data_IF_750181312218
#
_entry.id   IF_750181312218
#
_cell.length_a   1.000
_cell.length_b   1.000
_cell.length_c   1.000
_cell.angle_alpha   90.00
_cell.angle_beta   90.00
_cell.angle_gamma   90.00
#
_symmetry.space_group_name_H-M   'P 1'
#
loop_
_entity.id
_entity.type
_entity.pdbx_description
1 polymer ?
#
# COMPACT_ATOMS: atom_id res chain seq x y z
N UNK A 1 -26.83 2.70 5.12
CA UNK A 1 -25.77 3.23 5.44
C UNK A 1 -25.68 4.11 7.16
N UNK A 2 -24.90 3.47 8.01
CA UNK A 2 -24.82 4.07 9.45
C UNK A 2 -24.68 5.76 9.55
N UNK A 3 -25.21 5.90 10.69
CA UNK A 3 -24.62 7.44 10.95
C UNK A 3 -23.77 7.43 11.39
N UNK A 4 -23.06 8.76 11.45
CA UNK A 4 -21.93 9.54 12.34
C UNK A 4 -21.88 9.17 13.74
N UNK A 5 -20.74 8.90 14.28
CA UNK A 5 -20.86 8.31 15.83
C UNK A 5 -20.28 9.54 16.29
N UNK A 6 -20.66 9.95 17.45
CA UNK A 6 -20.01 10.91 18.43
C UNK A 6 -19.61 10.23 19.50
N UNK A 7 -18.27 9.23 18.91
CA UNK A 7 -17.42 8.82 19.98
C UNK A 7 -16.46 8.43 18.94
N UNK A 8 -15.24 8.55 19.78
CA UNK A 8 -14.11 8.70 19.37
C UNK A 8 -12.89 7.31 19.31
N UNK A 9 -12.73 6.91 18.11
CA UNK A 9 -11.65 5.50 17.94
C UNK A 9 -10.31 5.75 18.15
N UNK A 10 -9.87 6.42 18.81
CA UNK A 10 -8.50 6.91 19.30
C UNK A 10 -8.42 6.14 20.70
N UNK A 11 -9.18 5.29 21.29
CA UNK A 11 -9.31 4.75 22.43
C UNK A 11 -9.87 3.49 22.59
N UNK A 12 -9.16 2.81 23.73
CA UNK A 12 -10.26 1.27 23.79
C UNK A 12 -11.73 1.73 24.61
N UNK A 13 -12.10 2.76 25.42
CA UNK A 13 -13.12 3.09 26.13
C UNK A 13 -13.82 3.40 24.40
N UNK A 14 -13.75 4.33 23.87
CA UNK A 14 -14.69 5.03 22.43
C UNK A 14 -14.23 3.98 21.51
N UNK A 15 -13.66 3.07 21.13
CA UNK A 15 -13.94 1.98 20.66
C UNK A 15 -15.37 1.25 20.89
N UNK A 16 -15.96 1.00 22.53
CA UNK A 16 -16.41 0.42 23.03
C UNK A 16 -17.83 1.37 22.92
N UNK A 17 -17.80 2.34 22.99
CA UNK A 17 -19.19 3.33 22.68
C UNK A 17 -19.56 3.42 21.08
N UNK A 18 -18.57 3.41 19.98
CA UNK A 18 -18.60 3.05 18.56
C UNK A 18 -19.50 1.94 19.07
N UNK A 19 -19.02 0.42 19.43
CA UNK A 19 -20.09 -0.87 19.18
C UNK A 19 -21.37 -0.77 19.70
N UNK A 20 -21.60 0.35 21.03
CA UNK A 20 -22.55 0.51 21.54
C UNK A 20 -23.62 1.13 20.62
N UNK A 21 -23.18 2.35 19.87
CA UNK A 21 -23.97 3.10 18.62
C UNK A 21 -24.49 2.03 17.84
N UNK A 22 -23.12 1.29 17.36
CA UNK A 22 -23.40 0.86 16.38
C UNK A 22 -25.31 -0.36 16.42
N UNK A 23 -24.73 -1.19 17.81
CA UNK A 23 -25.84 -2.04 18.14
C UNK A 23 -27.19 -1.22 17.92
N UNK A 24 -27.15 -0.33 18.70
CA UNK A 24 -28.54 1.05 19.14
C UNK A 24 -28.94 1.40 17.49
N UNK A 25 -27.95 1.77 16.35
CA UNK A 25 -28.34 1.74 15.36
C UNK A 25 -28.53 0.81 14.41
N UNK A 26 -28.65 -0.62 14.63
CA UNK A 26 -28.86 -1.92 14.01
C UNK A 26 -30.40 -2.18 13.87
N UNK A 27 -31.00 -1.33 15.12
CA UNK A 27 -32.22 -2.09 15.15
C UNK A 27 -32.53 -3.07 15.77
N UNK A 28 -31.61 -4.17 16.03
CA UNK A 28 -31.57 -5.76 16.55
C UNK A 28 -31.38 -5.74 18.11
N UNK A 29 -32.07 -6.61 18.58
CA UNK A 29 -31.88 -7.39 19.63
C UNK A 29 -30.31 -7.39 20.16
N UNK A 30 -29.61 -7.49 21.63
CA UNK A 30 -28.39 -7.42 21.69
C UNK A 30 -28.52 -9.12 21.39
N UNK A 31 -29.27 -10.05 21.78
CA UNK A 31 -29.00 -11.47 21.21
C UNK A 31 -28.96 -11.70 19.81
N UNK A 32 -29.25 -10.96 19.02
CA UNK A 32 -29.12 -11.03 17.39
C UNK A 32 -27.79 -10.30 17.05
N UNK A 33 -27.71 -8.93 17.91
CA UNK A 33 -26.33 -8.19 17.36
C UNK A 33 -25.24 -8.92 17.35
N UNK A 34 -24.74 -9.40 18.78
CA UNK A 34 -23.59 -10.42 19.30
C UNK A 34 -23.81 -11.85 19.06
N UNK A 35 -24.70 -12.15 18.06
CA UNK A 35 -24.72 -13.70 17.98
C UNK A 35 -24.04 -13.78 16.57
N UNK A 36 -24.54 -12.75 15.86
CA UNK A 36 -24.21 -12.67 14.49
C UNK A 36 -22.54 -12.03 13.98
N UNK A 37 -21.79 -12.88 13.38
CA UNK A 37 -20.19 -12.29 12.51
C UNK A 37 -20.22 -10.95 12.40
N UNK A 38 -19.69 -10.20 12.68
CA UNK A 38 -19.04 -8.61 12.42
C UNK A 38 -17.70 -8.50 12.14
N UNK A 39 -17.87 -8.53 10.57
CA UNK A 39 -16.32 -8.31 9.99
C UNK A 39 -16.15 -6.74 9.71
N UNK A 40 -14.91 -6.21 10.08
CA UNK A 40 -14.67 -4.90 10.36
C UNK A 40 -13.33 -4.57 10.02
N UNK A 41 -13.20 -3.61 8.80
CA UNK A 41 -11.82 -2.79 8.61
C UNK A 41 -11.73 -1.68 9.16
N UNK A 42 -10.18 -1.53 10.07
CA UNK A 42 -9.98 -0.14 10.29
C UNK A 42 -8.23 -0.36 10.31
N UNK A 43 -7.72 1.31 10.61
CA UNK A 43 -6.58 1.45 10.32
C UNK A 43 -6.38 0.67 11.61
N UNK A 44 -4.49 0.57 11.85
CA UNK A 44 -3.89 -0.04 12.90
C UNK A 44 -3.55 0.34 14.11
N UNK A 45 -4.89 1.87 14.64
CA UNK A 45 -4.49 2.27 15.83
C UNK A 45 -6.26 2.10 16.63
N UNK A 46 -6.96 1.70 15.19
CA UNK A 46 -8.34 1.24 15.57
C UNK A 46 -8.56 -0.14 16.44
N UNK A 47 -7.46 -1.34 15.23
CA UNK A 47 -7.34 -2.43 15.52
C UNK A 47 -6.71 -2.44 16.65
N UNK A 48 -5.83 -2.00 17.35
CA UNK A 48 -5.23 -1.62 18.24
C UNK A 48 -5.97 -1.50 19.37
N UNK A 49 -6.98 -0.70 19.65
CA UNK A 49 -7.46 -0.16 20.29
C UNK A 49 -8.95 -1.31 20.69
N UNK A 50 -9.41 -1.82 19.70
CA UNK A 50 -10.36 -2.66 19.77
C UNK A 50 -9.20 -4.16 20.12
N UNK A 51 -8.77 -4.88 19.90
CA UNK A 51 -7.88 -5.83 20.50
C UNK A 51 -7.59 -5.40 22.25
N UNK A 52 -7.03 -4.39 22.82
CA UNK A 52 -6.88 -3.87 23.57
C UNK A 52 -8.20 -3.67 24.30
N UNK A 53 -9.50 -3.21 24.05
CA UNK A 53 -10.51 -3.64 24.74
C UNK A 53 -10.73 -4.88 24.98
N UNK A 54 -10.84 -5.55 23.78
CA UNK A 54 -11.22 -7.11 23.89
C UNK A 54 -10.58 -8.03 25.21
N UNK A 55 -9.30 -7.83 25.38
CA UNK A 55 -8.29 -8.07 26.30
C UNK A 55 -8.62 -7.81 27.71
N UNK A 56 -9.76 -6.50 27.47
CA UNK A 56 -9.48 -6.20 29.23
C UNK A 56 -10.57 -7.03 29.36
N UNK A 57 -11.92 -7.31 28.26
CA UNK A 57 -13.51 -7.83 28.68
C UNK A 57 -12.98 -9.08 28.57
N UNK A 58 -11.96 -9.84 28.68
CA UNK A 58 -11.78 -11.49 27.92
C UNK A 58 -11.02 -12.44 29.33
N UNK A 59 -11.58 -13.45 29.76
CA UNK A 59 -12.56 -14.29 29.42
C UNK A 59 -13.86 -12.97 29.99
N UNK A 60 -15.26 -13.81 29.57
CA UNK A 60 -16.57 -13.25 30.00
C UNK A 60 -17.74 -13.94 29.18
N UNK A 61 -18.37 -14.43 29.60
CA UNK A 61 -19.45 -14.98 29.31
C UNK A 61 -20.44 -14.53 28.36
N UNK A 62 -20.43 -13.28 28.61
CA UNK A 62 -21.62 -12.27 28.08
C UNK A 62 -20.68 -11.86 26.54
N UNK A 63 -21.86 -11.91 25.64
CA UNK A 63 -21.48 -11.76 23.88
C UNK A 63 -21.05 -10.29 23.97
N UNK A 64 -21.78 -8.95 24.63
CA UNK A 64 -21.67 -8.03 24.60
C UNK A 64 -20.57 -7.32 25.26
N UNK A 65 -19.53 -8.31 26.04
CA UNK A 65 -18.67 -7.88 26.80
C UNK A 65 -17.56 -8.24 26.21
N UNK A 66 -17.08 -9.95 25.93
CA UNK A 66 -16.34 -9.79 24.63
C UNK A 66 -16.30 -9.97 23.75
N UNK A 67 -16.92 -9.20 22.85
CA UNK A 67 -17.50 -9.15 21.41
C UNK A 67 -16.44 -10.01 20.57
N UNK A 68 -16.32 -11.37 20.91
CA UNK A 68 -15.98 -12.60 19.94
C UNK A 68 -16.71 -12.31 18.74
N UNK A 69 -18.05 -12.13 18.41
CA UNK A 69 -18.11 -12.11 17.29
C UNK A 69 -17.85 -10.99 16.55
N UNK A 70 -17.04 -9.89 17.11
CA UNK A 70 -16.53 -8.85 16.19
C UNK A 70 -14.74 -9.35 15.38
N UNK A 71 -14.50 -9.80 14.31
CA UNK A 71 -13.57 -9.75 13.55
C UNK A 71 -13.52 -8.30 13.16
N UNK A 72 -11.62 -7.87 13.65
CA UNK A 72 -11.23 -6.50 12.78
C UNK A 72 -10.26 -7.22 11.86
N UNK A 73 -10.12 -6.35 10.46
CA UNK A 73 -9.22 -6.86 9.58
C UNK A 73 -8.38 -5.07 9.53
N UNK A 74 -7.22 -5.54 9.51
CA UNK A 74 -6.29 -4.30 9.06
C UNK A 74 -6.60 -3.56 7.56
N UNK A 75 -7.19 -2.41 7.71
CA UNK A 75 -7.46 -1.64 6.18
C UNK A 75 -6.05 -1.87 5.18
N UNK A 76 -6.46 -2.09 3.98
CA UNK A 76 -5.68 -2.57 2.95
C UNK A 76 -4.82 -0.98 2.39
N UNK A 77 -5.76 0.29 2.37
CA UNK A 77 -5.07 1.13 2.24
C UNK A 77 -4.20 1.87 3.10
N UNK A 78 -4.47 1.84 4.31
CA UNK A 78 -3.47 2.44 5.62
C UNK A 78 -2.52 1.50 5.50
N UNK A 79 -2.72 0.08 5.36
CA UNK A 79 -1.23 -0.91 5.35
C UNK A 79 -0.38 -0.68 3.81
N UNK A 80 -0.79 -0.30 2.92
CA UNK A 80 -0.18 0.25 1.80
C UNK A 80 0.63 1.53 1.78
N UNK A 81 -0.16 2.49 2.37
CA UNK A 81 0.70 4.37 2.59
C UNK A 81 1.59 3.74 3.32
N UNK A 82 1.25 3.28 4.96
CA UNK A 82 2.43 3.27 5.79
C UNK A 82 3.77 2.08 5.49
N UNK A 83 2.97 1.25 4.50
CA UNK A 83 4.81 0.57 4.07
C UNK A 83 5.30 1.17 3.12
N UNK A 84 4.48 1.60 1.86
CA UNK A 84 5.22 2.56 0.88
C UNK A 84 5.76 3.41 1.41
N UNK A 85 5.45 4.42 2.22
CA UNK A 85 6.03 5.57 2.81
C UNK A 85 7.44 4.74 3.53
N UNK A 86 7.06 3.37 4.53
CA UNK A 86 8.53 3.26 5.03
C UNK A 86 9.97 2.79 3.80
N UNK A 87 9.21 2.02 3.02
CA UNK A 87 10.18 1.71 1.75
C UNK A 87 10.84 2.36 1.13
N UNK A 88 9.73 3.78 0.50
CA UNK A 88 10.45 5.06 0.22
C UNK A 88 11.49 5.50 0.89
N UNK A 89 10.97 5.72 2.05
CA UNK A 89 11.98 6.35 2.93
C UNK A 89 13.24 5.95 3.02
N UNK A 90 13.07 4.63 2.55
CA UNK A 90 14.31 4.23 2.74
C UNK A 90 15.17 4.16 1.45
N UNK A 91 14.67 4.14 0.59
CA UNK A 91 15.27 4.10 -0.83
C UNK A 91 15.34 5.50 -1.48
N UNK A 92 15.32 6.19 -0.45
CA UNK A 92 15.10 7.32 -0.97
C UNK A 92 16.53 8.23 -1.59
N UNK A 93 17.02 7.93 -0.37
CA UNK A 93 18.64 8.60 -0.40
C UNK A 93 18.78 9.86 0.12
N UNK A 94 20.34 10.19 -0.30
CA UNK A 94 20.59 11.80 -0.25
C UNK A 94 21.08 12.82 -1.47
N UNK A 95 20.28 13.87 -1.66
CA UNK A 95 20.43 14.46 -2.61
C UNK A 95 21.82 15.19 -2.65
N UNK A 96 22.52 15.12 -1.32
CA UNK A 96 23.56 16.01 -1.00
C UNK A 96 25.09 15.16 -1.44
N UNK A 97 24.50 13.83 -1.65
CA UNK A 97 26.02 12.65 -1.51
C UNK A 97 25.77 12.67 -2.85
N UNK A 98 27.02 12.69 -3.83
CA UNK A 98 27.50 12.10 -5.50
C UNK A 98 27.09 10.91 -5.57
N UNK A 99 27.54 10.28 -4.40
CA UNK A 99 28.29 8.51 -5.02
C UNK A 99 26.50 8.14 -4.51
N UNK A 100 25.61 8.87 -3.34
CA UNK A 100 24.17 8.05 -3.51
C UNK A 100 23.68 7.32 -4.44
N UNK A 101 22.95 6.47 -4.28
CA UNK A 101 22.11 5.55 -5.43
C UNK A 101 20.53 5.41 -5.44
N UNK A 102 19.79 6.69 -4.77
CA UNK A 102 18.47 6.09 -4.13
C UNK A 102 17.76 6.76 -5.00
N UNK A 103 16.32 6.58 -5.02
CA UNK A 103 15.52 6.71 -5.60
C UNK A 103 14.79 8.62 -6.13
N UNK A 104 15.61 9.08 -5.76
CA UNK A 104 15.69 10.81 -5.90
C UNK A 104 16.72 10.93 -6.83
N UNK A 105 17.15 10.90 -8.08
CA UNK A 105 18.38 10.49 -9.14
C UNK A 105 17.05 10.36 -10.43
N UNK A 106 15.92 9.17 -9.49
CA UNK A 106 15.19 8.26 -10.67
C UNK A 106 14.22 9.39 -10.75
N UNK A 107 13.99 9.85 -9.61
CA UNK A 107 12.90 11.55 -10.05
C UNK A 107 13.38 12.37 -10.45
N UNK A 108 14.34 12.90 -10.37
CA UNK A 108 14.65 14.43 -10.79
C UNK A 108 14.91 13.30 -12.46
N UNK A 109 15.78 12.48 -13.15
CA UNK A 109 15.59 11.89 -13.90
C UNK A 109 14.22 12.22 -14.58
N UNK A 110 13.11 12.11 -14.11
CA UNK A 110 11.57 11.89 -14.44
C UNK A 110 10.65 13.24 -14.62
N UNK A 111 11.76 14.42 -14.33
CA UNK A 111 11.27 15.76 -14.18
C UNK A 111 10.50 15.96 -12.66
N UNK A 112 10.58 15.13 -11.81
CA UNK A 112 9.74 15.16 -10.89
C UNK A 112 10.64 15.74 -9.25
N UNK A 113 10.55 17.19 -8.88
CA UNK A 113 10.96 17.49 -7.61
C UNK A 113 11.34 16.52 -6.71
N UNK A 114 12.55 16.20 -6.79
CA UNK A 114 13.02 15.12 -4.84
C UNK A 114 12.55 15.43 -4.23
N UNK A 115 12.42 16.70 -3.51
CA UNK A 115 11.91 17.21 -2.83
C UNK A 115 10.48 17.32 -2.18
N UNK A 116 9.85 16.91 -2.92
CA UNK A 116 8.37 17.20 -2.99
C UNK A 116 7.72 15.80 -3.01
N UNK A 117 8.54 14.44 -3.33
CA UNK A 117 8.01 13.24 -2.93
C UNK A 117 7.75 12.74 -1.75
N UNK A 118 8.38 13.16 -0.57
CA UNK A 118 8.29 12.54 0.69
C UNK A 118 7.39 14.01 1.51
N UNK A 119 6.29 14.24 0.70
CA UNK A 119 5.07 14.66 1.67
C UNK A 119 4.16 13.92 2.68
N UNK A 120 3.91 13.83 3.77
CA UNK A 120 2.99 13.08 4.38
C UNK A 120 1.73 12.98 3.83
N UNK A 121 1.65 13.76 3.17
CA UNK A 121 0.17 13.59 3.49
C UNK A 121 -0.66 13.72 1.82
N UNK A 122 0.00 13.39 1.05
CA UNK A 122 -0.19 12.55 -0.01
C UNK A 122 0.59 11.16 -0.83
N UNK A 123 -0.01 10.51 0.10
CA UNK A 123 0.39 9.46 -0.24
C UNK A 123 0.38 8.51 -2.07
N UNK A 124 -0.74 9.24 -2.59
CA UNK A 124 -0.76 8.40 -4.00
C UNK A 124 -0.52 9.35 -5.36
N UNK A 125 0.37 10.64 -4.59
CA UNK A 125 1.14 11.17 -5.30
C UNK A 125 2.93 10.30 -5.23
N UNK A 126 2.90 9.72 -3.86
CA UNK A 126 4.14 9.06 -3.60
C UNK A 126 4.43 7.67 -4.58
N UNK A 127 3.44 7.03 -3.92
CA UNK A 127 2.86 5.71 -4.42
C UNK A 127 3.05 5.63 -6.12
N UNK A 128 2.33 6.55 -6.77
CA UNK A 128 2.45 7.21 -8.80
C UNK A 128 3.82 7.17 -8.40
N UNK A 129 4.95 8.29 -8.00
CA UNK A 129 6.07 8.17 -8.15
C UNK A 129 7.14 7.04 -8.50
N UNK A 130 6.92 6.32 -6.88
CA UNK A 130 7.36 4.98 -6.99
C UNK A 130 7.16 4.01 -7.93
N UNK A 131 5.75 3.63 -8.72
CA UNK A 131 4.92 3.18 -9.76
C UNK A 131 6.31 3.61 -11.12
N UNK A 132 6.41 4.68 -11.37
CA UNK A 132 7.05 6.02 -12.46
C UNK A 132 8.39 4.65 -12.49
N UNK A 133 9.24 4.93 -11.00
CA UNK A 133 10.68 5.15 -11.26
C UNK A 133 10.43 3.37 -11.51
N UNK A 134 9.64 2.22 -10.94
CA UNK A 134 9.78 0.95 -11.81
C UNK A 134 9.54 1.08 -12.87
N UNK A 135 8.51 1.33 -13.36
CA UNK A 135 8.08 1.16 -15.24
C UNK A 135 9.48 1.37 -15.92
N UNK A 136 9.88 2.86 -15.32
CA UNK A 136 11.07 3.15 -15.93
C UNK A 136 12.44 2.46 -15.61
N UNK A 137 12.97 1.97 -14.93
CA UNK A 137 13.76 0.85 -14.53
C UNK A 137 13.67 -0.40 -15.64
N UNK A 138 12.45 -1.21 -15.71
CA UNK A 138 12.15 -1.97 -16.51
C UNK A 138 11.77 -1.67 -18.20
N UNK A 139 11.79 -0.26 -18.42
CA UNK A 139 11.45 -0.32 -19.84
C UNK A 139 12.93 0.63 -19.92
N UNK A 140 13.90 0.49 -18.87
CA UNK A 140 15.27 0.45 -19.42
C UNK A 140 15.94 -0.97 -19.44
N UNK A 141 15.75 -1.95 -18.35
CA UNK A 141 16.42 -3.31 -18.94
C UNK A 141 16.30 -3.75 -20.23
N UNK A 142 14.74 -3.68 -20.26
CA UNK A 142 14.33 -3.66 -21.92
C UNK A 142 15.20 -3.87 -23.09
N UNK A 143 14.98 -2.26 -23.09
CA UNK A 143 16.15 -1.50 -23.97
C UNK A 143 17.83 -1.87 -23.90
N UNK A 144 18.66 -2.59 -22.50
CA UNK A 144 19.69 -3.12 -22.87
C UNK A 144 19.58 -4.38 -23.34
N UNK A 145 18.71 -5.08 -22.90
CA UNK A 145 18.67 -6.96 -23.51
C UNK A 145 18.27 -6.62 -25.04
N UNK A 146 17.61 -5.96 -25.55
CA UNK A 146 17.80 -5.11 -27.18
C UNK A 146 18.84 -4.49 -27.53
N UNK A 147 19.81 -4.33 -26.52
CA UNK A 147 21.04 -2.77 -27.34
C UNK A 147 20.49 -2.37 -28.13
N UNK A 148 19.46 -1.31 -27.29
CA UNK A 148 19.34 -0.31 -27.85
C UNK A 148 18.67 1.03 -27.11
N UNK A 149 19.73 0.79 -25.66
CA UNK A 149 19.70 1.75 -24.78
C UNK A 149 20.61 3.02 -25.01
N UNK A 150 21.59 3.14 -25.66
CA UNK A 150 22.01 4.18 -26.41
C UNK A 150 21.46 4.56 -27.63
N UNK A 151 20.75 4.33 -28.24
CA UNK A 151 19.86 4.88 -29.46
C UNK A 151 19.12 5.97 -28.75
N UNK A 152 18.67 7.04 -29.97
CA UNK A 152 17.57 7.88 -29.12
C UNK A 152 16.24 7.38 -28.60
N UNK A 153 15.27 7.27 -28.08
CA UNK A 153 13.84 6.98 -28.09
C UNK A 153 12.92 7.80 -29.45
N UNK A 154 12.09 6.75 -29.58
CA UNK A 154 11.81 6.86 -31.35
C UNK A 154 10.13 6.96 -30.77
N UNK A 155 9.16 7.99 -30.95
CA UNK A 155 7.93 8.03 -30.65
C UNK A 155 7.18 7.53 -31.56
N UNK A 156 7.00 6.93 -32.88
CA UNK A 156 7.21 6.14 -33.43
C UNK A 156 6.98 4.75 -32.72
N UNK A 157 5.52 3.97 -32.42
CA UNK A 157 5.40 2.72 -32.09
C UNK A 157 6.17 1.51 -32.97
N UNK A 158 6.98 1.03 -32.83
CA UNK A 158 7.44 0.10 -33.85
C UNK A 158 6.85 -1.37 -33.36
N UNK A 159 6.34 -2.13 -34.32
CA UNK A 159 5.87 -3.00 -34.50
C UNK A 159 6.21 -4.35 -34.60
N UNK A 160 6.71 -5.24 -32.87
CA UNK A 160 7.27 -6.43 -32.86
C UNK A 160 6.68 -7.82 -33.30
N UNK A 161 7.18 -8.44 -33.76
CA UNK A 161 6.44 -10.03 -33.87
C UNK A 161 6.47 -10.14 -32.17
N UNK A 162 5.57 -11.09 -31.51
CA UNK A 162 4.82 -11.94 -30.35
C UNK A 162 6.05 -12.36 -29.41
N UNK A 163 6.60 -13.36 -30.44
CA UNK A 163 7.71 -14.24 -30.21
C UNK A 163 9.00 -14.00 -29.87
N UNK A 164 8.86 -12.95 -30.84
CA UNK A 164 10.12 -11.97 -30.25
C UNK A 164 10.48 -11.10 -29.36
N UNK A 165 8.94 -10.58 -28.67
CA UNK A 165 9.02 -9.46 -27.58
C UNK A 165 8.92 -10.91 -26.53
N UNK A 166 8.37 -11.88 -26.81
CA UNK A 166 8.08 -12.69 -25.38
C UNK A 166 9.92 -13.06 -25.28
N UNK A 167 10.20 -13.14 -26.12
CA UNK A 167 11.97 -13.64 -25.82
C UNK A 167 12.53 -12.47 -25.06
N UNK A 168 12.18 -11.37 -25.57
CA UNK A 168 12.91 -10.46 -24.96
C UNK A 168 12.37 -10.46 -23.68
N UNK A 169 11.51 -10.51 -23.08
CA UNK A 169 10.69 -10.09 -21.35
C UNK A 169 11.41 -11.27 -20.68
N UNK A 170 11.21 -13.13 -21.73
CA UNK A 170 11.44 -13.95 -21.08
C UNK A 170 13.36 -13.65 -20.52
N UNK A 171 14.13 -12.87 -21.02
CA UNK A 171 15.41 -12.69 -20.79
C UNK A 171 15.30 -11.46 -19.89
N UNK A 172 14.82 -10.48 -20.21
CA UNK A 172 15.04 -9.57 -19.23
C UNK A 172 14.53 -9.95 -17.55
N UNK A 173 14.13 -10.83 -17.47
CA UNK A 173 13.03 -11.24 -16.54
C UNK A 173 14.13 -11.92 -15.32
N UNK A 174 15.02 -12.79 -15.76
CA UNK A 174 15.94 -13.60 -15.26
C UNK A 174 17.16 -12.61 -15.11
N UNK A 175 17.22 -11.96 -15.84
CA UNK A 175 18.25 -10.72 -15.61
C UNK A 175 18.64 -9.59 -14.65
N UNK A 176 16.78 -9.41 -14.35
CA UNK A 176 16.96 -7.85 -13.32
C UNK A 176 16.11 -8.26 -12.35
N UNK A 177 15.04 -9.37 -12.29
CA UNK A 177 13.88 -9.31 -11.83
C UNK A 177 14.15 -10.42 -10.67
N UNK A 178 14.76 -11.46 -10.93
CA UNK A 178 14.84 -12.39 -9.82
C UNK A 178 15.54 -12.68 -9.06
N UNK A 179 15.55 -13.55 -7.86
CA UNK A 179 16.55 -13.22 -6.37
C UNK A 179 17.84 -14.10 -6.76
N UNK A 180 18.46 -14.58 -8.33
CA UNK A 180 19.35 -14.69 -8.63
C UNK A 180 20.38 -13.59 -9.36
N UNK A 181 19.57 -12.75 -9.74
CA UNK A 181 20.15 -12.01 -10.31
C UNK A 181 20.62 -10.51 -9.40
N UNK A 182 19.56 -10.27 -8.48
CA UNK A 182 20.25 -9.70 -6.81
C UNK A 182 21.39 -10.33 -6.17
N UNK A 183 21.33 -11.80 -6.21
CA UNK A 183 22.27 -12.31 -5.49
C UNK A 183 23.82 -12.24 -6.24
N UNK A 184 23.85 -12.00 -7.56
CA UNK A 184 24.84 -11.78 -8.35
C UNK A 184 25.37 -10.65 -8.38
N UNK A 185 24.14 -9.55 -8.18
CA UNK A 185 24.77 -8.40 -8.42
C UNK A 185 25.57 -7.92 -6.89
N UNK A 186 25.15 -8.73 -5.81
CA UNK A 186 25.91 -8.02 -4.65
C UNK A 186 27.40 -8.68 -4.52
N UNK A 187 27.71 -9.58 -5.44
CA UNK A 187 28.54 -10.31 -5.32
C UNK A 187 29.69 -9.42 -6.44
N UNK A 188 29.12 -8.12 -6.88
CA UNK A 188 29.97 -7.50 -8.06
C UNK A 188 31.04 -6.41 -6.85
N UNK A 189 31.72 -6.04 -7.69
CA UNK A 189 32.50 -4.96 -6.64
C UNK A 189 31.94 -3.40 -6.36
N UNK A 190 31.05 -3.02 -7.26
CA UNK A 190 29.90 -1.85 -7.07
C UNK A 190 28.23 -2.49 -6.42
N UNK A 191 28.18 -1.84 -5.62
CA UNK A 191 26.66 -2.04 -5.03
C UNK A 191 25.53 -1.31 -5.55
N UNK A 192 25.80 -0.79 -7.01
CA UNK A 192 24.79 0.19 -7.93
C UNK A 192 23.83 -0.67 -8.13
N UNK A 193 24.26 -1.79 -9.00
CA UNK A 193 23.68 -2.78 -9.40
C UNK A 193 22.64 -3.71 -8.75
N UNK A 194 22.93 -3.69 -7.58
CA UNK A 194 22.42 -4.23 -6.44
C UNK A 194 21.18 -3.54 -5.75
N UNK A 195 22.10 -2.68 -5.73
CA UNK A 195 21.01 -1.33 -5.21
C UNK A 195 19.66 -1.27 -6.22
N UNK A 196 19.99 -1.47 -7.18
CA UNK A 196 19.00 -0.78 -8.30
C UNK A 196 17.79 -1.94 -8.55
N UNK A 197 18.46 -2.84 -8.73
CA UNK A 197 17.51 -3.88 -8.42
C UNK A 197 16.65 -4.38 -6.78
N UNK A 198 17.35 -4.29 -6.00
CA UNK A 198 16.53 -3.93 -4.53
C UNK A 198 15.44 -3.31 -5.04
N UNK A 199 16.07 -2.00 -5.16
CA UNK A 199 14.49 -0.85 -4.85
C UNK A 199 13.36 -1.56 -5.92
N UNK A 200 14.03 -1.44 -7.35
CA UNK A 200 12.85 -2.57 -8.45
C UNK A 200 11.89 -3.45 -7.94
N UNK A 201 12.68 -4.32 -6.49
CA UNK A 201 12.27 -4.98 -6.01
C UNK A 201 11.26 -4.68 -4.90
N UNK A 202 11.35 -4.27 -4.21
CA UNK A 202 10.17 -3.50 -2.85
C UNK A 202 9.83 -2.59 -3.49
N UNK A 203 9.75 -1.58 -4.74
CA UNK A 203 9.22 -0.91 -5.16
C UNK A 203 7.37 -1.58 -5.73
N UNK A 204 8.02 -2.82 -6.57
CA UNK A 204 6.99 -3.99 -7.46
C UNK A 204 6.00 -4.27 -6.46
N UNK A 205 6.48 -4.57 -5.21
CA UNK A 205 5.43 -4.82 -4.02
C UNK A 205 4.18 -4.14 -3.70
N UNK A 206 4.50 -2.83 -3.88
CA UNK A 206 3.40 -1.69 -3.91
C UNK A 206 2.80 -1.54 -5.02
N UNK A 207 3.26 -1.68 -6.17
CA UNK A 207 2.31 -1.81 -7.34
C UNK A 207 1.75 -3.20 -7.29
N UNK A 208 2.01 -4.24 -7.37
CA UNK A 208 1.31 -4.98 -6.85
C UNK A 208 0.11 -5.30 -6.03
N UNK A 209 0.25 -4.51 -5.00
CA UNK A 209 -0.71 -4.21 -4.08
C UNK A 209 -1.71 -3.30 -4.40
N UNK A 210 -1.50 -2.29 -5.42
CA UNK A 210 -2.25 -0.84 -5.81
C UNK A 210 -3.07 -1.90 -7.04
N UNK A 211 -2.77 -3.04 -7.74
CA UNK A 211 -3.42 -3.77 -8.80
C UNK A 211 -4.88 -4.23 -8.42
N UNK A 212 -4.68 -4.14 -7.30
CA UNK A 212 -6.58 -4.56 -6.93
C UNK A 212 -7.02 -6.15 -7.18
N UNK A 213 -6.29 -6.71 -6.45
CA UNK A 213 -6.81 -8.33 -7.23
C UNK A 213 -6.26 -8.76 -5.78
N UNK A 214 -7.23 -9.66 -4.87
CA UNK A 214 -6.92 -10.37 -3.57
C UNK A 214 -5.83 -11.24 -3.60
N UNK A 215 -5.37 -11.78 -4.48
CA UNK A 215 -4.30 -12.77 -4.54
C UNK A 215 -3.16 -12.08 -4.67
N UNK A 216 -3.20 -11.54 -5.53
CA UNK A 216 -2.17 -10.44 -5.37
C UNK A 216 -1.96 -9.73 -3.98
N UNK A 217 -2.47 -9.25 -3.43
CA UNK A 217 -2.60 -8.76 -2.14
C UNK A 217 -2.15 -9.27 -1.21
N UNK A 218 -2.81 -10.51 -0.73
CA UNK A 218 -1.85 -11.56 0.08
C UNK A 218 -0.73 -12.15 -0.35
N UNK A 219 -0.36 -12.29 -1.90
CA UNK A 219 0.72 -12.93 -1.70
C UNK A 219 1.94 -11.82 -1.53
N UNK A 220 1.88 -10.33 -2.24
CA UNK A 220 2.52 -9.08 -1.35
C UNK A 220 2.59 -9.35 0.16
N UNK A 221 1.16 -9.45 1.18
CA UNK A 221 1.14 -9.51 2.68
C UNK A 221 2.48 -10.58 3.26
N UNK A 222 2.07 -11.20 2.49
CA UNK A 222 2.81 -12.70 3.18
C UNK A 222 4.67 -11.97 2.83
N UNK A 223 5.17 -11.34 1.83
CA UNK A 223 5.96 -10.79 2.08
C UNK A 223 6.59 -9.84 3.07
N UNK A 224 5.71 -8.81 3.25
CA UNK A 224 5.71 -7.61 4.21
C UNK A 224 5.61 -8.24 5.42
N UNK A 225 5.08 -9.19 5.66
CA UNK A 225 5.18 -9.98 7.03
C UNK A 225 6.28 -10.00 7.40
N UNK A 226 7.23 -10.44 6.93
CA UNK A 226 8.89 -10.26 7.11
C UNK A 226 9.57 -9.36 6.84
N UNK A 227 9.04 -8.28 6.06
CA UNK A 227 9.87 -7.48 5.20
C UNK A 227 9.79 -6.28 6.61
N UNK A 228 8.47 -6.73 7.46
CA UNK A 228 7.96 -5.68 8.74
C UNK A 228 8.84 -5.66 9.61
N UNK A 229 9.43 -6.99 9.90
CA UNK A 229 10.66 -7.64 10.77
C UNK A 229 12.04 -6.56 11.11
N UNK A 230 12.31 -6.12 9.93
CA UNK A 230 13.59 -5.30 9.56
C UNK A 230 13.55 -3.68 9.61
N UNK A 231 12.21 -3.26 8.52
CA UNK A 231 11.46 -1.76 8.27
C UNK A 231 11.51 -1.47 9.46
N UNK A 232 12.33 -0.10 9.72
CA UNK A 232 12.14 1.10 10.93
C UNK A 232 10.79 1.98 10.64
N UNK A 233 10.72 1.89 12.08
CA UNK A 233 9.28 2.54 12.27
C UNK A 233 8.10 1.99 12.25
N UNK A 234 7.75 0.85 11.16
CA UNK A 234 6.60 -0.29 11.28
C UNK A 234 6.67 -1.34 12.71
N UNK A 235 6.87 -1.11 13.85
CA UNK A 235 6.60 -2.25 14.94
C UNK A 235 5.90 -2.82 15.07
N UNK A 236 4.42 -1.97 15.03
CA UNK A 236 3.16 -2.66 14.78
C UNK A 236 2.81 -3.62 14.22
N UNK A 237 2.45 -2.98 12.63
CA UNK A 237 2.66 -3.92 11.82
C UNK A 237 3.70 -5.15 11.68
N UNK A 238 4.50 -4.76 12.46
CA UNK A 238 5.85 -6.37 12.70
C UNK A 238 4.83 -7.53 13.72
N UNK A 239 4.13 -7.20 14.14
CA UNK A 239 3.24 -7.81 14.74
C UNK A 239 1.88 -8.94 14.23
N UNK A 240 0.84 -7.63 14.04
CA UNK A 240 -0.73 -7.64 13.39
C UNK A 240 -0.30 -8.06 12.04
N UNK A 241 0.44 -7.72 11.63
CA UNK A 241 0.39 -8.07 9.73
C UNK A 241 0.56 -9.68 9.80
N UNK A 242 1.80 -10.40 10.08
CA UNK A 242 1.75 -11.72 9.72
C UNK A 242 1.17 -12.38 10.78
N UNK A 243 0.24 -11.93 11.53
CA UNK A 243 -0.78 -12.78 12.28
C UNK A 243 -2.58 -12.97 11.74
N UNK A 244 -2.56 -11.51 10.99
CA UNK A 244 -3.91 -11.81 9.77
C UNK A 244 -3.41 -12.04 8.45
N UNK A 245 -2.35 -12.47 7.94
CA UNK A 245 -2.08 -13.24 7.16
C UNK A 245 -2.43 -14.42 7.02
N UNK A 246 -1.57 -15.27 8.46
CA UNK A 246 -1.92 -16.44 9.22
C UNK A 246 -3.68 -17.20 9.23
N UNK A 247 -4.17 -16.08 10.06
CA UNK A 247 -5.37 -15.77 9.84
C UNK A 247 -6.67 -16.16 8.81
N UNK A 248 -5.83 -15.41 7.93
CA UNK A 248 -6.57 -15.23 6.59
C UNK A 248 -6.06 -16.72 5.60
N UNK A 249 -5.10 -17.28 5.90
CA UNK A 249 -4.35 -18.15 4.82
C UNK A 249 -4.34 -19.47 5.36
N UNK A 250 -4.59 -19.68 6.63
CA UNK A 250 -4.21 -20.96 7.34
C UNK A 250 -5.55 -21.40 8.34
N UNK A 251 -5.63 -20.87 9.50
CA UNK A 251 -6.22 -20.98 10.29
C UNK A 251 -7.57 -20.64 10.20
N UNK A 252 -8.77 -19.91 9.48
CA UNK A 252 -9.44 -19.81 9.06
C UNK A 252 -10.37 -20.56 8.00
N UNK A 253 -11.51 -21.61 8.04
CA UNK A 253 -12.18 -22.84 7.18
C UNK A 253 -12.12 -21.49 6.06
N UNK A 254 -12.01 -22.47 5.13
CA UNK A 254 -11.90 -22.43 3.42
C UNK A 254 -13.25 -21.28 3.31
N UNK A 255 -14.05 -21.33 3.69
CA UNK A 255 -15.09 -20.06 3.07
C UNK A 255 -15.41 -18.81 3.78
N UNK A 256 -14.73 -19.10 5.26
CA UNK A 256 -14.74 -17.78 5.71
C UNK A 256 -13.59 -17.48 5.60
N UNK A 257 -12.61 -18.02 5.38
CA UNK A 257 -11.09 -17.18 4.79
C UNK A 257 -11.12 -16.64 3.28
N UNK A 258 -12.18 -17.14 2.62
CA UNK A 258 -12.53 -16.35 1.09
C UNK A 258 -13.09 -15.27 1.32
N UNK A 259 -14.36 -15.55 2.30
CA UNK A 259 -15.13 -14.24 2.59
C UNK A 259 -14.80 -13.13 3.08
N UNK A 260 -13.55 -13.21 4.08
CA UNK A 260 -12.60 -12.02 4.43
C UNK A 260 -12.02 -11.51 4.01
N UNK A 261 -11.05 -12.77 2.98
CA UNK A 261 -10.57 -12.16 2.03
C UNK A 261 -11.35 -11.04 0.94
N UNK A 262 -12.26 -11.48 0.47
CA UNK A 262 -12.63 -10.70 -0.83
C UNK A 262 -13.76 -9.70 -0.22
N UNK A 263 -13.83 -9.12 1.55
CA UNK A 263 -14.46 -8.22 1.91
C UNK A 263 -13.67 -6.99 2.42
N UNK A 264 -12.08 -7.78 1.84
CA UNK A 264 -11.01 -6.08 1.59
C UNK A 264 -10.58 -4.90 0.78
N UNK A 265 -11.66 -5.53 -0.51
CA UNK A 265 -11.62 -5.04 -1.99
C UNK A 265 -13.23 -4.77 -2.31
N UNK A 266 -13.38 -3.54 -2.74
CA UNK A 266 -14.70 -3.41 -3.59
C UNK A 266 -14.18 -2.76 -5.09
N UNK A 267 -15.56 -3.03 -5.63
CA UNK A 267 -15.22 -2.09 -6.97
C UNK A 267 -16.62 -1.03 -6.51
N UNK A 268 -16.52 0.82 -6.60
CA UNK A 268 -17.80 1.51 -5.71
C UNK A 268 -18.39 1.59 -7.06
N UNK A 269 -17.99 1.45 -8.27
CA UNK A 269 -18.59 1.70 -9.54
C UNK A 269 -19.14 0.34 -9.82
N UNK A 270 -18.47 -0.54 -9.54
CA UNK A 270 -18.96 -2.16 -10.06
C UNK A 270 -18.39 -2.01 -11.58
N UNK A 271 -17.76 -1.49 -11.72
CA UNK A 271 -16.82 -1.34 -13.18
C UNK A 271 -15.53 -2.64 -12.99
N UNK A 272 -15.39 -3.62 -13.80
CA UNK A 272 -13.95 -4.54 -14.25
C UNK A 272 -13.14 -3.82 -13.82
N UNK A 273 -12.03 -4.75 -12.62
CA UNK A 273 -10.81 -4.48 -12.69
C UNK A 273 -10.65 -2.88 -12.14
N UNK A 274 -11.39 -2.01 -11.45
CA UNK A 274 -11.68 -1.01 -10.98
C UNK A 274 -12.01 -1.48 -8.88
N UNK A 275 -10.92 -1.98 -8.32
CA UNK A 275 -11.17 -2.28 -7.23
C UNK A 275 -10.56 -1.41 -6.60
N UNK A 276 -10.72 -1.06 -4.95
CA UNK A 276 -10.03 -0.38 -3.86
C UNK A 276 -10.40 -0.73 -3.02
N UNK A 277 -9.31 -0.68 -1.93
CA UNK A 277 -9.59 -1.16 -0.45
C UNK A 277 -11.22 -0.69 0.48
N UNK A 278 -11.77 -1.15 1.14
CA UNK A 278 -12.82 -0.80 1.78
C UNK A 278 -12.63 0.34 2.58
N UNK A 279 -11.39 0.20 3.15
CA UNK A 279 -11.15 1.65 3.99
C UNK A 279 -10.57 2.67 3.29
N UNK A 280 -9.96 2.76 2.28
CA UNK A 280 -10.01 3.82 1.08
C UNK A 280 -11.21 4.67 0.80
N UNK A 281 -12.14 3.69 0.26
CA UNK A 281 -13.41 4.39 -0.11
C UNK A 281 -14.02 4.79 1.37
N UNK A 282 -13.75 4.34 2.89
CA UNK A 282 -14.25 5.35 3.87
C UNK A 282 -13.81 6.54 4.21
N UNK A 283 -12.64 6.45 4.09
CA UNK A 283 -11.93 7.71 3.70
C UNK A 283 -12.49 8.92 2.36
N UNK A 284 -12.99 7.74 1.26
CA UNK A 284 -13.71 9.40 0.69
C UNK A 284 -14.66 9.87 1.22
N UNK A 285 -15.63 9.04 1.62
CA UNK A 285 -17.01 9.51 2.32
C UNK A 285 -16.79 10.27 3.27
N UNK A 286 -15.70 9.99 3.98
CA UNK A 286 -15.16 11.19 5.57
C UNK A 286 -14.71 12.09 4.74
N UNK A 287 -13.87 12.26 3.48
CA UNK A 287 -13.83 13.75 2.89
C UNK A 287 -14.87 14.27 2.30
N UNK A 288 -15.88 13.93 1.72
CA UNK A 288 -17.02 14.34 1.67
C UNK A 288 -17.78 15.16 2.76
N UNK A 289 -18.11 14.27 3.96
CA UNK A 289 -18.20 14.86 5.05
C UNK A 289 -17.79 15.88 6.05
N UNK A 290 -16.63 16.19 5.42
CA UNK A 290 -16.01 17.15 6.25
C UNK A 290 -16.15 18.47 5.10
N UNK A 291 -16.01 18.14 3.66
CA UNK A 291 -16.17 18.90 3.00
C UNK A 291 -17.46 20.04 2.95
N UNK A 292 -18.28 19.07 3.08
CA UNK A 292 -19.95 19.71 3.39
C UNK A 292 -19.61 20.42 4.29
N UNK A 293 -19.37 20.15 5.44
CA UNK A 293 -19.29 20.47 6.59
C UNK A 293 -18.76 21.62 7.14
N UNK A 294 -17.41 21.90 6.46
CA UNK A 294 -16.07 23.00 6.22
C UNK A 294 -17.49 24.16 5.19
N UNK A 295 -17.97 23.65 3.53
CA UNK A 295 -18.76 24.81 3.63
C UNK A 295 -19.96 25.28 3.82
N UNK A 296 -20.72 24.60 4.95
CA UNK A 296 -21.90 24.98 5.61
C UNK A 296 -21.77 26.35 6.39
N UNK A 297 -20.84 27.07 6.80
CA UNK A 297 -20.67 28.34 7.19
C UNK A 297 -20.77 28.26 9.37
N UNK A 298 -20.43 29.56 9.36
CA UNK A 298 -20.95 29.33 11.04
C UNK A 298 -22.62 28.74 11.32
N UNK A 299 -22.63 27.57 11.45
CA UNK A 299 -23.72 27.27 11.87
C UNK A 299 -24.60 25.92 11.82
N UNK A 300 -22.63 25.17 11.32
CA UNK A 300 -23.09 23.85 11.10
C UNK A 300 -23.47 22.67 12.00
N UNK A 301 -24.38 22.33 12.60
CA UNK A 301 -25.70 21.82 13.49
C UNK A 301 -24.56 20.02 13.34
N UNK A 302 -23.94 19.75 14.26
CA UNK A 302 -23.48 18.45 14.11
C UNK A 302 -24.40 17.46 13.78
N UNK A 303 -25.36 17.65 14.57
CA UNK A 303 -26.38 16.80 14.53
C UNK A 303 -27.36 16.40 12.89
N UNK A 304 -27.69 17.76 12.22
CA UNK A 304 -27.55 17.33 10.92
C UNK A 304 -26.59 17.06 10.25
N UNK A 305 -24.93 17.10 10.39
CA UNK A 305 -24.25 16.25 9.81
C UNK A 305 -24.72 14.66 10.23
N UNK A 306 -24.84 14.40 11.22
CA UNK A 306 -24.92 13.06 11.90
C UNK A 306 -26.39 12.59 10.99
N UNK A 307 -27.37 13.09 11.46
CA UNK A 307 -28.69 12.82 10.79
C UNK A 307 -28.81 13.12 9.59
N UNK A 308 -28.57 13.65 9.10
CA UNK A 308 -28.83 14.39 7.60
C UNK A 308 -28.05 13.72 6.60
N UNK A 309 -26.87 14.64 6.76
CA UNK A 309 -25.88 14.18 5.60
C UNK A 309 -24.92 12.43 5.55
N UNK A 310 -24.64 12.25 6.65
CA UNK A 310 -24.20 10.85 6.91
C UNK A 310 -25.25 9.67 5.80
N UNK A 311 -25.84 9.65 6.39
CA UNK A 311 -26.72 8.69 5.66
C UNK A 311 -26.82 8.77 4.45
N UNK A 312 -27.17 10.08 3.86
CA UNK A 312 -27.26 10.40 2.83
C UNK A 312 -26.21 10.68 1.56
N UNK A 313 -24.69 10.43 2.05
CA UNK A 313 -23.73 11.25 1.14
C UNK A 313 -23.63 10.57 -0.37
N UNK A 314 -23.66 9.38 -0.28
CA UNK A 314 -23.58 8.94 -1.26
C UNK A 314 -24.94 9.81 -2.83
N UNK A 315 -25.60 9.55 -2.37
CA UNK A 315 -26.98 10.25 -2.81
C UNK A 315 -26.55 11.74 -2.80
N UNK A 316 -26.28 13.05 -2.05
CA UNK A 316 -25.68 13.84 -2.03
C UNK A 316 -24.72 13.68 -2.88
N UNK A 317 -23.77 13.24 -3.35
CA UNK A 317 -22.31 13.45 -4.66
C UNK A 317 -23.22 13.40 -5.60
N UNK A 318 -24.12 12.16 -5.80
CA UNK A 318 -24.95 11.77 -7.05
C UNK A 318 -25.31 12.77 -7.43
N UNK A 319 -26.41 13.33 -6.65
CA UNK A 319 -27.36 14.56 -7.01
C UNK A 319 -26.35 15.78 -7.57
N UNK A 320 -25.11 15.95 -6.78
CA UNK A 320 -24.35 17.40 -7.01
C UNK A 320 -23.48 16.95 -8.69
N UNK A 321 -22.89 15.58 -8.66
CA UNK A 321 -22.56 15.26 -10.10
C UNK A 321 -23.73 15.47 -11.27
N UNK A 322 -24.93 14.95 -10.98
CA UNK A 322 -26.26 15.09 -12.04
C UNK A 322 -26.46 16.84 -12.22
N UNK A 323 -26.46 17.51 -11.08
CA UNK A 323 -26.37 18.76 -11.20
C UNK A 323 -25.31 19.38 -12.18
N UNK A 324 -24.09 19.03 -12.38
CA UNK A 324 -23.03 19.60 -12.96
C UNK A 324 -23.39 19.17 -14.39
N UNK A 325 -23.95 17.93 -14.93
CA UNK A 325 -24.32 17.16 -16.00
C UNK A 325 -25.39 18.35 -16.55
N UNK A 326 -26.62 18.32 -15.70
CA UNK A 326 -27.36 19.19 -16.45
C UNK A 326 -26.85 20.87 -16.53
N UNK A 327 -25.98 21.35 -16.19
CA UNK A 327 -25.41 22.78 -15.97
C UNK A 327 -24.54 22.66 -17.10
N UNK A 328 -24.35 22.06 -17.97
CA UNK A 328 -23.25 21.75 -19.33
C UNK A 328 -22.59 21.40 -19.03
N UNK A 329 -21.46 21.03 -17.68
CA UNK A 329 -20.61 20.61 -17.28
C UNK A 329 -20.31 19.17 -17.31
N UNK A 330 -19.15 18.92 -18.01
CA UNK A 330 -19.12 17.22 -18.32
C UNK A 330 -18.57 16.72 -16.49
N UNK A 331 -18.84 16.11 -16.44
CA UNK A 331 -18.69 15.57 -15.27
C UNK A 331 -16.72 14.17 -15.66
N UNK A 332 -15.67 15.37 -14.93
CA UNK A 332 -14.41 15.14 -15.59
C UNK A 332 -14.07 14.10 -14.11
N UNK A 333 -14.09 12.60 -14.50
CA UNK A 333 -13.88 11.96 -13.63
C UNK A 333 -12.38 12.00 -13.81
N UNK A 334 -11.67 12.73 -13.17
CA UNK A 334 -9.74 12.51 -13.16
C UNK A 334 -9.57 11.26 -12.95
N UNK A 335 -9.46 10.36 -14.13
CA UNK A 335 -8.56 9.30 -13.76
C UNK A 335 -7.16 9.63 -13.89
N UNK A 336 -5.93 10.17 -13.23
CA UNK A 336 -4.69 10.90 -13.66
C UNK A 336 -4.55 9.67 -13.86
N UNK A 337 -4.25 9.27 -15.46
CA UNK A 337 -3.22 8.00 -15.58
C UNK A 337 -1.93 8.39 -15.54
N UNK A 338 -1.72 7.80 -14.61
CA UNK A 338 0.17 7.98 -13.88
C UNK A 338 0.83 7.78 -15.25
N UNK A 339 0.75 8.40 -16.16
CA UNK A 339 1.81 8.22 -17.61
C UNK A 339 3.28 8.49 -17.87
N UNK A 340 4.27 7.78 -18.04
CA UNK A 340 5.09 8.14 -19.07
C UNK A 340 5.07 8.38 -20.36
N UNK A 341 5.86 10.06 -20.82
CA UNK A 341 5.89 10.18 -22.09
C UNK A 341 7.52 9.94 -22.36
N UNK A 342 7.52 9.82 -23.80
CA UNK A 342 9.10 9.08 -24.86
C UNK A 342 9.96 10.08 -23.59
N UNK A 343 9.89 11.58 -23.35
CA UNK A 343 10.97 12.15 -23.07
C UNK A 343 11.36 11.52 -22.01
N UNK A 344 10.10 10.99 -20.85
CA UNK A 344 10.86 10.67 -19.84
C UNK A 344 12.00 9.70 -19.51
N UNK A 345 11.32 8.44 -20.48
CA UNK A 345 12.03 7.47 -20.92
C UNK A 345 13.18 7.67 -21.29
N UNK A 346 13.76 8.75 -22.06
CA UNK A 346 14.79 9.59 -22.83
C UNK A 346 15.47 9.80 -21.72
N UNK A 347 15.17 11.09 -20.92
CA UNK A 347 15.48 11.49 -19.66
C UNK A 347 16.26 10.64 -19.05
N UNK A 348 15.31 9.66 -18.35
CA UNK A 348 15.62 8.23 -17.82
C UNK A 348 17.01 7.62 -17.88
N UNK A 349 16.90 7.23 -19.78
CA UNK A 349 17.82 6.49 -20.21
C UNK A 349 19.10 7.33 -20.41
N UNK A 350 19.23 8.88 -20.29
CA UNK A 350 20.39 9.73 -20.24
C UNK A 350 20.47 9.06 -19.29
N UNK A 351 20.33 9.70 -17.64
CA UNK A 351 21.00 9.23 -16.32
C UNK A 351 20.97 7.81 -16.04
N UNK A 352 20.54 6.60 -16.41
CA UNK A 352 20.72 5.24 -16.48
C UNK A 352 22.00 4.85 -17.44
N UNK A 353 21.80 4.96 -17.88
CA UNK A 353 23.18 5.09 -19.12
C UNK A 353 24.77 5.87 -18.49
N UNK A 354 24.85 6.88 -18.12
CA UNK A 354 25.28 7.63 -17.35
C UNK A 354 25.93 7.49 -15.91
N UNK A 355 24.71 6.79 -15.14
CA UNK A 355 25.21 6.03 -13.93
C UNK A 355 25.52 4.82 -13.77
N UNK A 356 25.66 3.81 -14.84
CA UNK A 356 26.01 2.74 -15.27
C UNK A 356 24.56 1.95 -14.24
N UNK A 357 23.38 2.14 -14.04
CA UNK A 357 22.80 1.39 -13.06
C UNK A 357 22.57 -0.11 -13.29
N UNK A 358 22.88 -0.25 -14.46
CA UNK A 358 22.64 -2.06 -14.77
C UNK A 358 23.93 -2.67 -14.85
N UNK A 359 25.05 -2.08 -15.08
CA UNK A 359 26.34 -2.80 -14.63
C UNK A 359 27.10 -2.92 -16.00
N UNK A 360 26.80 -2.04 -17.13
CA UNK A 360 26.63 -2.83 -18.67
C UNK A 360 28.01 -1.89 -19.45
N UNK A 361 28.80 -1.12 -18.27
CA UNK A 361 29.94 -0.36 -19.25
C UNK A 361 30.97 -0.78 -18.69
N UNK A 362 31.11 -1.95 -17.65
CA UNK A 362 32.40 -1.83 -16.84
C UNK A 362 33.17 -1.07 -16.72
N UNK A 363 33.45 -0.31 -15.48
CA UNK A 363 34.46 0.80 -15.02
C UNK A 363 34.09 1.73 -14.21
N UNK A 364 33.76 1.27 -12.84
CA UNK A 364 33.60 2.28 -11.61
C UNK A 364 34.65 2.29 -11.05
N UNK A 365 35.52 3.05 -11.25
CA UNK A 365 36.89 3.52 -10.03
C UNK A 365 36.37 4.86 -9.56
N UNK A 366 34.53 4.27 -9.06
CA UNK A 366 33.90 5.79 -8.49
C UNK A 366 34.30 5.82 -7.21
N UNK A 367 33.89 6.60 -5.85
CA UNK A 367 33.92 6.54 -4.81
C UNK A 367 33.08 5.66 -4.08
N UNK A 368 33.60 4.84 -2.83
CA UNK A 368 32.76 3.97 -2.61
C UNK A 368 31.27 3.91 -2.34
N UNK A 369 30.46 3.37 -2.62
CA UNK A 369 29.42 3.31 -2.89
C UNK A 369 28.36 2.45 -1.15
N UNK A 370 27.34 3.09 -0.79
CA UNK A 370 26.63 1.81 0.12
C UNK A 370 25.75 1.03 -0.29
N UNK A 371 26.16 -0.59 -0.11
CA UNK A 371 24.85 -1.35 -0.30
C UNK A 371 23.57 -1.36 0.75
N UNK A 372 22.66 -1.22 -0.15
CA UNK A 372 21.06 -1.12 0.41
C UNK A 372 21.01 -2.56 1.24
N UNK A 373 20.08 -2.32 2.52
CA UNK A 373 19.81 -2.93 3.09
C UNK A 373 18.58 -4.23 2.83
N UNK A 374 18.85 -5.49 2.37
CA UNK A 374 17.50 -6.05 2.25
C UNK A 374 16.85 -6.46 3.22
N UNK A 375 15.64 -5.95 3.22
CA UNK A 375 14.50 -6.11 3.96
C UNK A 375 14.12 -7.19 4.54
N UNK A 376 13.66 -7.76 3.27
CA UNK A 376 13.05 -8.76 3.33
C UNK A 376 14.08 -10.62 4.06
N UNK A 377 15.34 -10.35 3.31
CA UNK A 377 16.08 -11.16 4.22
C UNK A 377 16.34 -10.92 5.49
N UNK A 378 16.82 -9.85 5.49
CA UNK A 378 17.06 -9.11 7.15
C UNK A 378 15.68 -9.37 7.95
N UNK A 379 14.72 -9.09 7.29
CA UNK A 379 13.51 -9.37 8.08
C UNK A 379 13.25 -11.05 8.56
N UNK A 380 14.07 -12.09 7.44
CA UNK A 380 13.75 -12.99 7.99
C UNK A 380 14.27 -13.65 9.35
N UNK A 381 16.00 -13.35 8.93
CA UNK A 381 17.21 -13.64 9.90
C UNK A 381 16.53 -12.80 11.17
N UNK A 382 16.04 -11.88 11.25
CA UNK A 382 15.64 -10.93 12.31
C UNK A 382 14.19 -11.62 12.95
N UNK A 383 13.72 -12.38 12.41
CA UNK A 383 12.54 -13.40 12.86
C UNK A 383 12.74 -13.99 13.36
N UNK A 384 13.80 -15.03 12.75
CA UNK A 384 14.34 -16.64 12.84
C UNK A 384 14.94 -16.33 14.57
N UNK A 385 16.03 -15.10 14.28
CA UNK A 385 16.79 -14.55 15.80
C UNK A 385 16.01 -14.38 17.10
N UNK A 386 14.93 -13.78 16.79
CA UNK A 386 14.11 -13.08 18.19
C UNK A 386 13.25 -14.64 18.42
N UNK A 387 12.54 -15.31 17.48
CA UNK A 387 11.81 -16.83 18.07
C UNK A 387 13.02 -17.43 18.63
N UNK A 388 14.44 -17.65 18.06
CA UNK A 388 15.24 -18.74 19.05
C UNK A 388 16.20 -18.17 20.48
N UNK A 389 16.09 -17.31 20.15
CA UNK A 389 16.50 -16.29 21.43
C UNK A 389 15.85 -15.53 22.50
N UNK A 390 15.06 -14.87 22.04
CA UNK A 390 13.94 -14.24 22.98
C UNK A 390 12.61 -14.28 23.42
N UNK A 391 11.78 -15.32 22.16
CA UNK A 391 10.65 -15.76 22.68
C UNK A 391 9.97 -16.90 22.08
N UNK A 392 10.11 -17.62 22.18
CA UNK A 392 10.19 -19.28 21.33
C UNK A 392 8.81 -19.60 21.89
N UNK A 393 8.09 -18.97 22.31
CA UNK A 393 6.67 -19.18 22.32
C UNK A 393 5.66 -17.90 21.73
N UNK A 394 6.56 -17.10 20.91
CA UNK A 394 6.53 -16.25 20.14
C UNK A 394 4.81 -15.07 20.50
N UNK A 395 4.88 -14.88 21.47
CA UNK A 395 4.06 -13.71 22.53
C UNK A 395 4.17 -12.79 21.50
N UNK A 396 5.21 -12.10 20.70
CA UNK A 396 5.09 -10.97 20.08
C UNK A 396 3.51 -10.84 18.95
N UNK A 397 3.26 -12.36 18.32
CA UNK A 397 1.97 -11.93 17.72
C UNK A 397 0.52 -12.66 18.58
N UNK A 398 0.98 -12.34 20.06
CA UNK A 398 0.02 -12.12 20.88
C UNK A 398 -0.57 -10.95 21.39
N UNK A 399 0.32 -10.30 21.14
CA UNK A 399 0.11 -8.27 21.29
C UNK A 399 -1.19 -8.13 21.42
N UNK A 400 -1.80 -8.10 22.77
CA UNK A 400 -3.29 -7.69 22.78
C UNK A 400 -4.37 -8.47 22.41
N UNK A 401 -4.14 -9.88 22.39
CA UNK A 401 -5.20 -10.89 22.50
C UNK A 401 -4.83 -11.95 23.74
#
# INVERSE_FOLDING_TARGET
>A
MLKLMDASDSSAKGVGQVFHSLWLQSGLSAEDFYSHLQPMDGDLGTVQNFNCLRSQRTPNTYPQESLDNVVFQLGASHKLWNVASTIFTQHFGDPKVATDTGAWQFLEALGFPSEKAIEKKDFTLMINQMERVTESIIYYGLRVIMKSNCKPGIEEKVKLPTAEWNSIVDKCYPSFCTRKARQSAKGCDSPWLYNTLLMLHDFSTLVEAKAGDIGSLMSVWKKWSLMAQALPGITNYSSYLPRQVLLLTVILPPFLSKYLRHNLLMSPTGRPDHFVAKDFWLEIQNYWLEFLYNRSGMGTNMDRLRDIFSLNITMLQTMMQDLKTDCGSNIIHQSHKNGLSQRDFDMFTLMANNRDILDQFSKNQGPTITATVDFYLTGISKLQTHIRQNDASVNKFNKHF
#
